data_IF_014548095637
#
_entry.id   IF_014548095637
#
_cell.length_a   1.000
_cell.length_b   1.000
_cell.length_c   1.000
_cell.angle_alpha   90.00
_cell.angle_beta   90.00
_cell.angle_gamma   90.00
#
_symmetry.space_group_name_H-M   'P 1'
#
loop_
_entity.id
_entity.type
_entity.pdbx_description
1 polymer ?
#
# COMPACT_ATOMS: atom_id res chain seq x y z
N UNK A 1 -1.96 9.18 -0.92
CA UNK A 1 -0.79 9.30 -1.08
C UNK A 1 0.27 8.07 -0.49
N UNK A 2 1.42 7.52 -1.06
CA UNK A 2 2.66 6.89 -0.86
C UNK A 2 2.41 6.69 1.25
N UNK A 3 2.46 5.34 1.53
CA UNK A 3 2.56 5.79 2.65
C UNK A 3 4.39 4.84 3.40
N UNK A 4 5.22 5.31 4.21
CA UNK A 4 6.48 4.59 4.28
C UNK A 4 5.97 3.76 5.46
N UNK A 5 6.27 2.93 6.01
CA UNK A 5 5.91 1.91 7.43
C UNK A 5 7.61 1.44 7.46
N UNK A 6 7.66 1.08 9.25
CA UNK A 6 9.23 0.55 9.49
C UNK A 6 8.57 -0.52 9.78
N UNK A 7 9.05 -1.95 9.53
CA UNK A 7 8.17 -3.05 9.80
C UNK A 7 9.28 -3.84 10.32
N UNK A 8 9.17 -4.53 11.70
CA UNK A 8 10.24 -5.22 11.98
C UNK A 8 10.40 -6.78 11.50
N UNK A 9 11.41 -7.06 11.41
CA UNK A 9 12.22 -8.33 10.95
C UNK A 9 13.37 -8.87 11.84
N UNK A 10 13.28 -9.90 12.56
CA UNK A 10 13.99 -9.77 13.68
C UNK A 10 14.35 -8.81 14.24
N UNK A 11 16.60 -8.12 14.05
CA UNK A 11 16.55 -7.24 14.78
C UNK A 11 16.90 -6.16 13.52
N UNK A 12 15.89 -6.63 12.84
CA UNK A 12 16.20 -5.39 11.50
C UNK A 12 14.95 -4.19 11.34
N UNK A 13 14.97 -3.20 11.69
CA UNK A 13 13.89 -2.30 10.54
C UNK A 13 13.65 -2.19 9.12
N UNK A 14 12.82 -3.00 8.11
CA UNK A 14 12.52 -2.74 7.10
C UNK A 14 11.91 -1.86 6.54
N UNK A 15 12.51 -0.26 5.59
CA UNK A 15 11.15 0.22 5.13
C UNK A 15 10.28 -0.58 4.29
N UNK A 16 9.35 -0.18 3.76
CA UNK A 16 8.17 -0.96 2.87
C UNK A 16 7.18 0.41 2.86
N UNK A 17 7.26 0.63 1.44
CA UNK A 17 6.23 1.29 0.86
C UNK A 17 5.18 1.14 0.48
N UNK A 18 3.75 1.49 1.29
CA UNK A 18 2.35 1.24 0.72
C UNK A 18 1.53 2.16 0.07
N UNK A 19 1.56 1.80 -1.54
CA UNK A 19 0.91 2.73 -1.93
C UNK A 19 -0.52 2.58 -2.40
N UNK A 20 -0.74 3.63 -2.48
CA UNK A 20 -2.40 3.63 -2.66
C UNK A 20 -2.82 3.07 -3.06
N UNK A 21 -2.81 1.87 -4.71
CA UNK A 21 -3.32 0.66 -5.16
C UNK A 21 -3.07 -0.22 -4.61
N UNK A 22 -2.52 -0.13 -3.44
CA UNK A 22 -2.14 -1.43 -2.57
C UNK A 22 -0.85 -2.83 -2.60
N UNK A 23 -0.32 -1.88 -3.90
CA UNK A 23 1.11 -2.15 -4.31
C UNK A 23 2.06 -2.43 -2.86
N UNK A 24 2.53 -3.16 -2.05
CA UNK A 24 3.92 -3.32 -1.86
C UNK A 24 4.96 -3.27 -1.88
N UNK A 25 5.63 -2.17 -1.67
CA UNK A 25 7.44 -1.99 -2.37
C UNK A 25 8.56 -1.99 -1.07
N UNK A 26 9.34 -2.56 -1.50
CA UNK A 26 10.62 -2.74 -0.41
C UNK A 26 11.88 -1.67 -1.15
N UNK A 27 12.38 -1.55 0.36
CA UNK A 27 13.75 -1.26 -0.27
C UNK A 27 14.78 -2.03 -0.68
N UNK A 28 15.30 -2.26 -2.04
CA UNK A 28 15.93 -3.09 -2.12
C UNK A 28 17.42 -3.09 -2.10
N UNK A 29 17.28 -2.01 -2.07
CA UNK A 29 19.18 -2.24 -1.31
C UNK A 29 19.28 -2.60 0.00
N UNK A 30 18.45 -1.91 1.03
CA UNK A 30 18.73 -2.33 2.50
C UNK A 30 18.12 -3.97 2.62
N UNK A 31 16.92 -4.47 1.37
CA UNK A 31 17.08 -5.84 1.68
C UNK A 31 17.74 -6.95 0.96
N UNK A 32 19.15 -5.97 -0.34
CA UNK A 32 19.59 -6.68 -0.12
C UNK A 32 20.87 -6.89 0.48
N UNK A 33 21.18 -5.83 1.33
CA UNK A 33 22.31 -5.61 2.09
C UNK A 33 21.85 -7.00 3.75
N UNK A 34 20.62 -6.78 4.01
CA UNK A 34 20.44 -7.63 4.85
C UNK A 34 20.38 -9.26 4.03
N UNK A 35 20.32 -9.53 3.19
CA UNK A 35 20.73 -11.39 2.59
C UNK A 35 22.18 -11.11 2.14
N UNK A 36 23.17 -10.49 2.28
CA UNK A 36 24.47 -10.42 2.64
C UNK A 36 25.33 -10.14 1.19
N UNK A 37 24.44 -9.41 0.11
CA UNK A 37 24.75 -9.35 -1.18
C UNK A 37 26.15 -7.82 -0.96
N UNK A 38 27.36 -7.99 -1.11
CA UNK A 38 28.55 -7.15 -1.05
C UNK A 38 28.26 -6.07 -2.04
N UNK A 39 27.49 -5.91 -2.93
CA UNK A 39 26.73 -4.57 -3.94
C UNK A 39 25.52 -5.10 -3.73
N UNK A 40 24.67 -4.07 -3.27
CA UNK A 40 23.28 -3.76 -3.75
C UNK A 40 23.08 -3.50 -4.85
N UNK A 41 23.44 -2.76 -5.63
CA UNK A 41 23.26 -2.46 -6.89
C UNK A 41 23.59 -3.46 -8.04
N UNK A 42 24.20 -4.22 -8.27
CA UNK A 42 24.80 -5.51 -8.61
C UNK A 42 23.49 -6.67 -8.29
N UNK A 43 23.60 -7.03 -7.00
CA UNK A 43 22.34 -8.06 -6.76
C UNK A 43 21.29 -7.52 -7.01
N UNK A 44 20.62 -6.24 -7.43
CA UNK A 44 19.65 -6.11 -8.11
C UNK A 44 19.21 -6.14 -9.51
N UNK A 45 20.68 -5.74 -9.90
CA UNK A 45 20.66 -5.53 -11.73
C UNK A 45 20.77 -6.95 -12.18
N UNK A 46 21.45 -8.38 -10.92
CA UNK A 46 21.06 -9.34 -11.45
C UNK A 46 19.75 -10.24 -11.19
N UNK A 47 19.62 -10.38 -10.52
CA UNK A 47 18.81 -10.99 -9.84
C UNK A 47 17.30 -10.41 -10.06
N UNK A 48 16.88 -9.26 -10.27
CA UNK A 48 15.77 -8.32 -10.18
C UNK A 48 15.12 -8.55 -11.73
N UNK A 49 14.14 -7.73 -12.04
CA UNK A 49 13.52 -7.87 -13.20
C UNK A 49 13.57 -5.80 -13.05
N UNK A 50 12.93 -5.44 -14.59
CA UNK A 50 12.78 -4.61 -14.53
C UNK A 50 11.57 -4.12 -14.42
N UNK A 51 10.27 -4.80 -14.60
CA UNK A 51 9.15 -4.52 -14.64
C UNK A 51 8.22 -4.17 -12.71
N UNK A 52 9.31 -4.66 -12.10
CA UNK A 52 9.59 -4.70 -10.85
C UNK A 52 9.94 -3.70 -9.92
N UNK A 53 10.61 -2.93 -10.52
CA UNK A 53 11.10 -1.46 -10.29
C UNK A 53 10.26 -0.20 -9.69
N UNK A 54 10.67 0.41 -8.63
CA UNK A 54 10.24 1.34 -8.58
C UNK A 54 10.90 2.28 -8.46
N UNK A 55 11.23 3.88 -8.88
CA UNK A 55 12.11 4.81 -8.07
C UNK A 55 11.40 6.00 -7.26
N UNK A 56 12.07 6.05 -6.71
CA UNK A 56 11.24 7.09 -5.55
C UNK A 56 11.84 8.96 -6.50
N UNK A 57 11.01 10.17 -6.31
CA UNK A 57 11.11 11.05 -6.84
C UNK A 57 11.73 11.99 -5.95
N UNK A 58 12.89 11.47 -5.33
CA UNK A 58 14.14 12.13 -4.54
C UNK A 58 15.31 12.72 -5.37
N UNK A 59 16.29 13.41 -5.13
CA UNK A 59 17.50 13.69 -5.34
C UNK A 59 18.29 12.22 -5.56
N UNK A 60 18.55 11.58 -4.61
CA UNK A 60 19.07 10.15 -4.85
C UNK A 60 17.98 9.33 -4.54
N UNK A 61 17.16 8.52 -5.22
CA UNK A 61 16.01 7.89 -5.38
C UNK A 61 16.24 6.87 -5.18
N UNK A 62 15.23 6.01 -3.75
CA UNK A 62 15.37 5.10 -3.36
C UNK A 62 15.35 4.06 -4.78
N UNK A 63 15.81 3.00 -4.43
CA UNK A 63 15.26 1.84 -5.44
C UNK A 63 14.30 0.87 -5.02
N UNK A 64 12.86 0.96 -5.00
CA UNK A 64 12.16 0.39 -4.53
C UNK A 64 11.74 -1.04 -5.46
N UNK A 65 11.40 -1.98 -4.78
CA UNK A 65 11.26 -3.46 -5.77
C UNK A 65 9.62 -4.08 -4.91
N UNK A 66 9.27 -4.43 -5.90
CA UNK A 66 7.75 -5.25 -5.99
C UNK A 66 8.27 -6.79 -4.89
N UNK A 67 7.25 -7.57 -4.58
CA UNK A 67 7.05 -8.45 -3.32
C UNK A 67 7.90 -9.42 -4.86
N UNK A 68 7.61 -9.55 -5.91
CA UNK A 68 8.12 -10.46 -6.70
C UNK A 68 9.76 -10.52 -6.99
N UNK A 69 10.10 -9.51 -6.97
CA UNK A 69 11.55 -8.94 -7.42
C UNK A 69 11.96 -9.28 -5.80
N UNK A 70 11.47 -8.83 -4.50
CA UNK A 70 11.88 -9.10 -3.09
C UNK A 70 12.03 -10.43 -2.95
N UNK A 71 11.06 -11.41 -3.54
CA UNK A 71 11.59 -12.96 -3.67
C UNK A 71 12.69 -13.42 -4.50
N UNK A 72 12.62 -12.67 -5.56
CA UNK A 72 13.71 -13.09 -6.60
C UNK A 72 15.09 -12.86 -5.96
N UNK A 73 15.09 -11.87 -5.00
CA UNK A 73 16.51 -11.57 -4.05
C UNK A 73 16.78 -12.91 -3.28
N UNK A 74 15.59 -13.03 -2.71
CA UNK A 74 15.72 -13.83 -1.33
C UNK A 74 16.18 -15.16 -1.81
N UNK A 75 15.54 -15.63 -3.07
CA UNK A 75 15.76 -16.94 -3.38
C UNK A 75 17.08 -17.33 -3.66
N UNK A 76 18.05 -15.97 -4.63
CA UNK A 76 19.23 -16.31 -5.03
C UNK A 76 20.06 -15.94 -4.07
N UNK A 77 20.00 -15.89 -2.63
CA UNK A 77 20.82 -15.52 -1.39
C UNK A 77 21.07 -17.18 -0.85
N UNK A 78 22.39 -17.35 -0.48
CA UNK A 78 23.09 -18.52 0.05
C UNK A 78 23.05 -17.87 1.54
N UNK A 79 22.33 -17.21 2.28
CA UNK A 79 22.28 -17.10 3.26
C UNK A 79 21.43 -17.52 4.30
N UNK A 80 21.06 -18.55 5.49
CA UNK A 80 19.58 -19.00 5.66
C UNK A 80 18.68 -18.36 6.30
N UNK A 81 19.10 -16.68 6.77
CA UNK A 81 18.14 -16.11 6.98
C UNK A 81 17.55 -15.70 5.39
N UNK A 82 17.91 -16.18 4.31
CA UNK A 82 16.96 -16.03 3.38
C UNK A 82 15.45 -16.47 3.32
N UNK A 83 16.09 -18.05 3.71
CA UNK A 83 14.57 -18.65 4.06
C UNK A 83 13.41 -17.98 4.78
N UNK A 84 14.37 -17.81 5.72
CA UNK A 84 13.31 -17.20 6.99
C UNK A 84 12.72 -16.11 6.67
N UNK A 85 13.28 -15.00 6.12
CA UNK A 85 12.80 -13.98 4.96
C UNK A 85 11.74 -14.07 4.27
N UNK A 86 12.21 -15.05 3.62
CA UNK A 86 10.90 -15.11 2.61
C UNK A 86 9.14 -15.53 3.52
N UNK A 87 9.67 -16.57 4.55
CA UNK A 87 8.66 -16.74 5.02
C UNK A 87 8.20 -16.18 5.80
N UNK A 88 8.89 -14.92 6.38
CA UNK A 88 8.14 -13.59 7.09
C UNK A 88 7.84 -12.70 5.86
N UNK A 89 8.04 -12.69 4.76
CA UNK A 89 7.44 -12.16 3.69
C UNK A 89 6.01 -12.31 3.36
N UNK A 90 5.85 -13.90 3.20
CA UNK A 90 5.01 -14.93 2.78
C UNK A 90 3.69 -14.81 3.76
N UNK A 91 3.75 -15.01 5.07
CA UNK A 91 3.30 -15.24 6.00
C UNK A 91 3.01 -14.26 7.28
N UNK A 92 3.76 -13.42 7.12
CA UNK A 92 3.62 -11.99 8.21
C UNK A 92 2.94 -10.80 7.50
N UNK A 93 4.04 -10.47 6.47
CA UNK A 93 4.00 -9.14 5.76
C UNK A 93 2.70 -8.84 5.17
N UNK A 94 3.00 -9.88 4.16
CA UNK A 94 1.35 -9.50 3.19
C UNK A 94 0.36 -9.81 3.91
N UNK A 95 0.05 -10.88 4.81
CA UNK A 95 -0.88 -10.78 5.79
C UNK A 95 -1.32 -9.52 6.22
N UNK A 96 -0.20 -8.68 6.98
CA UNK A 96 -0.47 -7.66 7.84
C UNK A 96 -1.06 -6.52 6.89
N UNK A 97 -0.31 -5.85 5.89
CA UNK A 97 -1.26 -5.01 4.47
C UNK A 97 -2.28 -5.54 4.30
N UNK A 98 -2.54 -6.78 3.86
CA UNK A 98 -3.91 -7.38 3.40
C UNK A 98 -5.31 -7.63 4.49
N UNK A 99 -4.90 -6.79 5.23
CA UNK A 99 -5.88 -6.75 6.62
C UNK A 99 -7.40 -5.95 6.07
N UNK A 100 -8.62 -6.69 5.69
CA UNK A 100 -9.47 -6.09 5.64
C UNK A 100 -10.27 -4.54 5.49
N UNK A 101 -9.46 -3.97 6.79
CA UNK A 101 -9.41 -2.19 7.05
C UNK A 101 -8.50 -1.19 6.19
N UNK A 102 -7.86 -1.79 5.58
CA UNK A 102 -7.36 -1.41 4.25
C UNK A 102 -7.63 -1.31 3.14
N UNK A 103 -9.00 -2.56 2.95
CA UNK A 103 -9.38 -2.34 1.39
C UNK A 103 -10.44 -1.37 1.22
N UNK A 104 -10.60 -1.21 -0.07
CA UNK A 104 -11.44 -0.25 -0.08
C UNK A 104 -12.98 -1.05 -0.37
N UNK A 105 -13.83 -0.60 0.53
CA UNK A 105 -15.02 -1.01 0.74
C UNK A 105 -16.12 -0.25 0.64
N UNK A 106 -17.54 -0.64 -0.25
CA UNK A 106 -18.65 0.17 -0.70
C UNK A 106 -19.47 0.05 0.45
N UNK A 107 -19.88 0.68 0.72
CA UNK A 107 -21.01 0.70 1.60
C UNK A 107 -22.27 1.66 1.18
N UNK A 108 -23.73 1.37 1.82
CA UNK A 108 -24.67 2.14 1.12
C UNK A 108 -24.83 3.72 2.56
N UNK A 109 -24.74 4.87 1.73
CA UNK A 109 -25.53 5.83 2.45
C UNK A 109 -27.00 6.08 2.10
N UNK A 110 -27.60 6.42 3.06
CA UNK A 110 -29.16 7.22 2.69
C UNK A 110 -29.09 8.47 2.89
N UNK A 111 -29.28 9.29 2.04
CA UNK A 111 -29.41 10.69 2.23
C UNK A 111 -30.71 11.13 1.90
N UNK A 112 -31.84 11.87 2.61
CA UNK A 112 -33.23 12.17 2.35
C UNK A 112 -33.54 10.79 1.87
N UNK A 113 -34.15 10.81 0.42
CA UNK A 113 -34.91 9.62 -0.44
C UNK A 113 -34.03 8.61 -1.12
N UNK A 114 -32.40 9.19 -1.50
CA UNK A 114 -30.85 8.79 -2.31
C UNK A 114 -30.62 8.28 -1.43
N UNK A 115 -29.57 6.99 -1.85
CA UNK A 115 -29.00 5.97 -2.21
C UNK A 115 -27.85 6.13 -2.55
N UNK A 116 -26.90 6.02 -2.09
CA UNK A 116 -25.33 6.65 -2.47
C UNK A 116 -24.67 5.41 -2.45
N UNK A 117 -23.77 4.82 -3.36
CA UNK A 117 -22.36 4.04 -2.95
C UNK A 117 -21.27 4.96 -2.37
N UNK A 118 -20.73 4.55 -1.35
CA UNK A 118 -19.72 5.44 -0.61
C UNK A 118 -18.73 4.25 -0.76
N UNK A 119 -17.48 4.46 -1.31
CA UNK A 119 -16.22 3.53 -1.45
C UNK A 119 -15.41 4.60 0.47
N UNK A 120 -15.73 3.49 0.83
CA UNK A 120 -14.72 3.78 2.20
C UNK A 120 -13.03 3.49 2.04
N UNK A 121 -12.02 4.31 2.33
CA UNK A 121 -10.71 4.03 2.01
C UNK A 121 -9.30 4.42 2.39
N UNK A 122 -8.60 3.92 3.55
CA UNK A 122 -7.83 4.45 4.13
C UNK A 122 -8.23 5.96 4.88
N UNK A 123 -9.27 5.85 5.31
CA UNK A 123 -10.02 7.25 6.57
C UNK A 123 -10.47 8.19 5.28
N UNK A 124 -10.73 7.90 3.41
CA UNK A 124 -11.42 8.70 3.39
C UNK A 124 -12.72 8.19 2.51
N UNK A 125 -13.28 9.34 2.07
CA UNK A 125 -14.77 8.82 1.81
C UNK A 125 -15.01 9.46 0.21
N UNK A 126 -15.25 8.19 -0.96
CA UNK A 126 -15.20 8.65 -1.52
C UNK A 126 -16.57 8.26 -2.62
N UNK A 127 -17.42 9.27 -3.19
CA UNK A 127 -18.82 9.43 -4.02
C UNK A 127 -18.40 9.30 -5.78
N UNK A 128 -19.10 8.26 -5.99
CA UNK A 128 -19.08 8.47 -7.24
C UNK A 128 -20.65 9.84 -7.77
N UNK A 129 -19.65 10.02 -9.25
CA UNK A 129 -19.61 11.73 -9.90
C UNK A 129 -20.82 11.47 -9.96
N UNK A 130 -21.61 10.59 -10.38
CA UNK A 130 -23.18 10.56 -11.13
C UNK A 130 -24.24 10.85 -9.80
N UNK A 131 -23.93 9.72 -8.82
CA UNK A 131 -24.69 9.84 -7.29
C UNK A 131 -24.52 11.50 -6.42
N UNK A 132 -23.40 12.14 -6.92
CA UNK A 132 -23.41 13.48 -6.41
C UNK A 132 -23.78 14.34 -7.58
N UNK A 133 -24.22 14.14 -8.10
CA UNK A 133 -24.87 15.18 -9.35
C UNK A 133 -26.42 14.85 -8.76
N UNK A 134 -26.23 14.02 -8.79
CA UNK A 134 -28.49 13.75 -8.15
C UNK A 134 -28.81 14.56 -6.79
N UNK A 135 -27.78 14.47 -5.98
CA UNK A 135 -27.88 15.59 -4.90
C UNK A 135 -27.45 16.84 -5.41
N UNK A 136 -26.56 17.11 -5.84
CA UNK A 136 -26.52 18.57 -6.37
C UNK A 136 -27.32 19.32 -7.10
N UNK A 137 -28.37 18.98 -7.49
CA UNK A 137 -29.65 19.38 -7.73
C UNK A 137 -30.73 19.79 -6.88
N UNK A 138 -30.58 19.25 -6.20
CA UNK A 138 -31.97 19.05 -4.66
C UNK A 138 -30.87 20.22 -3.34
N UNK A 139 -31.16 22.03 -3.24
CA UNK A 139 -31.07 22.63 -1.94
C UNK A 139 -29.66 22.33 -0.92
N UNK A 140 -28.92 23.36 -1.20
CA UNK A 140 -28.00 23.38 -0.21
C UNK A 140 -27.68 22.93 1.24
N UNK A 141 -28.74 22.74 1.73
CA UNK A 141 -28.94 22.24 3.08
C UNK A 141 -28.81 21.11 3.30
N UNK A 142 -29.28 20.24 2.22
CA UNK A 142 -29.73 18.39 2.57
C UNK A 142 -28.59 18.34 2.26
N UNK A 143 -27.26 18.74 1.04
CA UNK A 143 -26.02 18.36 1.10
C UNK A 143 -24.83 18.44 2.30
N UNK A 144 -25.51 19.76 2.92
CA UNK A 144 -24.35 19.77 3.77
C UNK A 144 -24.44 19.14 5.29
N UNK A 145 -25.97 18.36 5.33
CA UNK A 145 -26.68 17.63 6.36
C UNK A 145 -25.41 16.16 5.92
N UNK A 146 -25.90 15.66 4.60
CA UNK A 146 -25.37 14.38 4.37
C UNK A 146 -23.98 14.57 4.17
N UNK A 147 -23.27 15.63 3.75
CA UNK A 147 -21.69 15.65 4.00
C UNK A 147 -21.03 15.44 5.61
N UNK A 148 -22.47 16.19 6.58
CA UNK A 148 -21.54 15.99 7.99
C UNK A 148 -21.99 14.63 8.61
N UNK A 149 -23.16 13.75 8.09
CA UNK A 149 -23.24 12.36 8.50
C UNK A 149 -22.27 11.77 7.90
N UNK A 150 -21.97 11.63 6.50
CA UNK A 150 -20.87 10.90 6.33
C UNK A 150 -19.40 11.42 7.18
N UNK A 151 -19.15 12.49 7.02
CA UNK A 151 -18.45 12.61 7.88
C UNK A 151 -18.31 11.68 9.78
N UNK A 152 -19.24 12.02 10.12
CA UNK A 152 -19.63 11.91 11.76
C UNK A 152 -19.09 10.20 11.82
N UNK A 153 -19.51 9.47 10.31
CA UNK A 153 -19.04 7.96 10.28
C UNK A 153 -18.04 7.47 9.62
N UNK A 154 -16.87 8.55 9.88
CA UNK A 154 -15.45 8.13 9.59
C UNK A 154 -14.39 8.10 10.84
N UNK A 155 -15.48 8.90 11.90
CA UNK A 155 -14.63 8.49 13.46
C UNK A 155 -14.24 7.13 13.60
#
# INVERSE_FOLDING_TARGET
MPTLHHVAFESHSLPILHRPDGLLLLDGASLAQLLGYADSLDALHVHCRIEGFVFGNQPRPTIWIDIRNAHRLVFHSELPLAERLAHWISHWLLPYFSNRRSQPHIRRATIGEQQLRVLHWRDECWLSLNGTMQLLGTTDQALLHALADLRASVR
#
